data_IF_229860393599
#
_entry.id   IF_229860393599
#
_cell.length_a   1.000
_cell.length_b   1.000
_cell.length_c   1.000
_cell.angle_alpha   90.00
_cell.angle_beta   90.00
_cell.angle_gamma   90.00
#
_symmetry.space_group_name_H-M   'P 1'
#
loop_
_entity.id
_entity.type
_entity.pdbx_description
1 polymer ?
#
# COMPACT_ATOMS: atom_id res chain seq x y z
N UNK A 1 8.00 -11.07 -6.92
CA UNK A 1 8.46 -11.22 -4.99
C UNK A 1 7.71 -12.25 -3.98
N UNK A 2 8.28 -12.90 -3.65
CA UNK A 2 7.63 -14.14 -2.85
C UNK A 2 7.49 -14.01 -1.51
N UNK A 3 8.81 -14.18 -1.18
CA UNK A 3 9.35 -14.44 0.39
C UNK A 3 9.02 -13.11 1.52
N UNK A 4 8.24 -13.54 2.41
CA UNK A 4 7.65 -12.65 3.17
C UNK A 4 8.65 -12.18 3.74
N UNK A 5 9.66 -12.82 3.88
CA UNK A 5 11.55 -11.67 4.26
C UNK A 5 11.55 -10.45 3.13
N UNK A 6 11.31 -10.82 2.36
CA UNK A 6 11.38 -9.58 1.54
C UNK A 6 10.05 -8.07 1.96
N UNK A 7 8.87 -8.98 1.50
CA UNK A 7 8.16 -7.92 2.55
C UNK A 7 8.59 -7.18 3.67
N UNK A 8 8.63 -7.60 4.39
CA UNK A 8 9.43 -7.59 6.01
C UNK A 8 10.36 -6.38 5.56
N UNK A 9 11.44 -6.31 4.93
CA UNK A 9 12.29 -5.54 4.76
C UNK A 9 12.25 -4.88 4.18
N UNK A 10 11.33 -4.78 2.79
CA UNK A 10 10.64 -3.54 2.39
C UNK A 10 10.36 -2.41 3.14
N UNK A 11 9.41 -2.58 4.54
CA UNK A 11 9.24 -1.58 5.25
C UNK A 11 10.44 -0.85 6.05
N UNK A 12 11.47 -1.37 5.76
CA UNK A 12 12.43 -0.26 5.72
C UNK A 12 12.73 0.31 5.17
N UNK A 13 12.19 0.30 3.72
CA UNK A 13 12.65 1.34 2.59
C UNK A 13 11.77 2.72 2.40
N UNK A 14 11.59 3.62 1.53
CA UNK A 14 11.45 4.67 1.46
C UNK A 14 9.83 3.99 1.13
N UNK A 15 8.54 5.52 1.79
CA UNK A 15 7.71 5.00 1.48
C UNK A 15 7.16 6.14 1.14
N UNK A 16 6.12 5.67 -0.03
CA UNK A 16 4.68 6.99 -0.64
C UNK A 16 3.43 6.87 -0.59
N UNK A 17 2.62 6.85 0.42
CA UNK A 17 1.82 7.08 0.55
C UNK A 17 0.67 7.75 -0.26
N UNK A 18 -0.31 7.11 -0.90
CA UNK A 18 -1.34 6.97 -1.71
C UNK A 18 -2.54 7.21 -1.27
N UNK A 19 -3.57 7.87 -1.90
CA UNK A 19 -5.01 7.35 -1.39
C UNK A 19 -5.89 5.68 -1.79
N UNK A 20 -5.40 5.32 -2.79
CA UNK A 20 -5.69 3.66 -3.24
C UNK A 20 -4.63 3.31 -2.78
N UNK A 21 -3.55 2.87 -2.59
CA UNK A 21 -2.29 2.33 -2.21
C UNK A 21 -1.30 2.68 -0.82
N UNK A 22 -0.24 1.97 -0.39
CA UNK A 22 1.35 2.76 -0.45
C UNK A 22 2.15 1.79 -1.33
N UNK A 23 3.21 2.48 -2.00
CA UNK A 23 4.55 2.12 -2.08
C UNK A 23 5.26 2.52 -1.19
N UNK A 24 6.34 0.96 -0.90
CA UNK A 24 7.68 0.88 -0.38
C UNK A 24 8.25 0.40 -1.70
N UNK A 25 9.34 0.76 -1.80
CA UNK A 25 10.91 0.92 -2.61
C UNK A 25 11.98 0.91 -1.47
N UNK A 26 12.44 -0.47 -1.44
CA UNK A 26 14.01 -0.50 -1.03
C UNK A 26 14.96 -1.07 -2.53
N UNK A 27 16.12 -0.10 -2.26
CA UNK A 27 16.93 -0.84 -2.99
C UNK A 27 18.38 -1.70 -2.38
N UNK A 28 18.23 -2.80 -3.03
CA UNK A 28 18.98 -4.33 -2.41
C UNK A 28 20.69 -3.99 -1.46
N UNK A 29 20.71 -3.19 -2.92
CA UNK A 29 22.29 -2.97 -2.44
C UNK A 29 23.03 -4.36 -2.88
N UNK A 30 22.56 -5.62 -3.55
CA UNK A 30 23.00 -6.73 -3.72
C UNK A 30 23.70 -6.66 -5.29
N UNK A 31 23.89 -5.60 -5.65
CA UNK A 31 24.41 -5.28 -6.94
C UNK A 31 23.47 -5.96 -8.11
N UNK A 32 23.05 -6.93 -8.24
CA UNK A 32 21.74 -7.12 -9.16
C UNK A 32 20.58 -5.52 -9.76
N UNK A 33 21.13 -5.30 -10.56
CA UNK A 33 20.37 -4.30 -11.15
C UNK A 33 18.45 -4.51 -11.39
N UNK A 34 18.38 -5.73 -11.52
CA UNK A 34 16.97 -6.28 -11.65
C UNK A 34 16.14 -5.49 -10.66
N UNK A 35 14.73 -4.81 -11.35
CA UNK A 35 14.15 -4.13 -10.26
C UNK A 35 12.72 -5.19 -9.82
N UNK A 36 12.40 -5.50 -9.02
CA UNK A 36 11.58 -6.96 -8.52
C UNK A 36 10.54 -5.76 -7.71
N UNK A 37 8.95 -6.63 -7.99
CA UNK A 37 8.06 -6.18 -7.23
C UNK A 37 7.19 -7.10 -6.34
N UNK A 38 6.38 -6.50 -5.26
CA UNK A 38 5.31 -7.34 -4.76
C UNK A 38 4.09 -6.50 -4.71
N UNK A 39 3.08 -7.40 -4.58
CA UNK A 39 1.83 -7.03 -3.96
C UNK A 39 1.48 -7.27 -2.90
N UNK A 40 0.39 -6.48 -1.45
CA UNK A 40 0.02 -6.88 -0.58
C UNK A 40 -1.36 -6.45 -0.23
N UNK A 41 -2.78 -7.56 -0.51
CA UNK A 41 -3.75 -7.23 -0.27
C UNK A 41 -4.53 -7.69 0.71
N UNK A 42 -4.60 -7.31 1.50
CA UNK A 42 -5.60 -7.87 2.93
C UNK A 42 -6.63 -8.37 2.85
N UNK A 43 -7.16 -8.98 3.52
CA UNK A 43 -8.31 -9.17 3.66
C UNK A 43 -9.23 -7.98 4.09
N UNK A 44 -9.05 -7.43 4.50
CA UNK A 44 -9.57 -6.05 5.43
C UNK A 44 -10.51 -5.34 4.23
N UNK A 45 -9.49 -5.36 3.07
CA UNK A 45 -9.92 -4.73 1.70
C UNK A 45 -11.16 -5.33 1.02
N UNK A 46 -11.54 -6.80 1.13
CA UNK A 46 -12.87 -7.03 0.66
C UNK A 46 -12.61 -8.17 0.64
N UNK A 47 -13.25 -8.74 0.21
CA UNK A 47 -14.09 -10.51 -0.48
C UNK A 47 -12.92 -11.13 -1.66
N UNK A 48 -12.52 -12.02 -1.86
CA UNK A 48 -11.38 -12.21 -2.99
C UNK A 48 -11.71 -11.85 -4.08
N UNK A 49 -12.97 -11.54 -4.84
CA UNK A 49 -13.17 -11.34 -6.16
C UNK A 49 -12.47 -9.53 -6.21
N UNK A 50 -12.40 -8.93 -5.23
CA UNK A 50 -12.26 -7.44 -4.86
C UNK A 50 -10.64 -7.53 -4.90
N UNK A 51 -10.14 -8.88 -3.84
CA UNK A 51 -8.63 -8.64 -3.91
C UNK A 51 -7.75 -8.71 -5.03
N UNK A 52 -8.50 -9.72 -6.07
CA UNK A 52 -7.96 -10.51 -6.82
C UNK A 52 -7.99 -9.21 -8.08
N UNK A 53 -8.87 -8.36 -8.53
CA UNK A 53 -9.77 -7.66 -8.94
C UNK A 53 -8.17 -6.13 -9.03
N UNK A 54 -7.84 -6.20 -8.11
CA UNK A 54 -6.54 -4.83 -7.36
C UNK A 54 -5.44 -5.87 -7.96
N UNK A 55 -5.22 -6.79 -7.65
CA UNK A 55 -3.56 -7.81 -7.42
C UNK A 55 -3.75 -7.69 -9.13
N UNK A 56 -4.58 -7.89 -10.04
CA UNK A 56 -4.92 -7.76 -11.69
C UNK A 56 -4.35 -6.08 -12.04
N UNK A 57 -5.16 -5.22 -11.53
CA UNK A 57 -4.51 -3.92 -12.32
C UNK A 57 -3.26 -3.13 -11.44
N UNK A 58 -2.66 -4.05 -10.41
CA UNK A 58 -1.64 -3.45 -9.75
C UNK A 58 -0.50 -3.93 -10.93
N UNK A 59 -0.71 -5.30 -11.17
CA UNK A 59 0.21 -6.15 -12.23
C UNK A 59 0.46 -5.11 -13.23
N UNK A 60 -0.90 -4.96 -13.57
CA UNK A 60 -0.83 -4.05 -14.98
C UNK A 60 0.21 -2.99 -14.95
N UNK A 61 -0.45 -2.22 -13.97
CA UNK A 61 0.52 -1.07 -13.50
C UNK A 61 1.74 -0.96 -13.35
N UNK A 62 2.54 -1.96 -12.74
CA UNK A 62 3.71 -2.14 -12.65
C UNK A 62 4.48 -2.48 -13.27
N UNK A 63 4.25 -3.30 -14.40
CA UNK A 63 4.95 -3.99 -15.23
C UNK A 63 5.18 -2.79 -16.74
N UNK A 64 4.13 -1.61 -16.14
CA UNK A 64 4.09 -0.31 -17.28
C UNK A 64 4.79 0.71 -16.50
N UNK A 65 4.81 1.03 -15.75
CA UNK A 65 5.40 2.21 -15.14
C UNK A 65 6.60 1.65 -13.93
N UNK A 66 7.27 0.41 -13.79
CA UNK A 66 8.39 0.60 -13.36
C UNK A 66 9.70 0.21 -14.43
N UNK A 67 9.63 -0.15 -15.67
CA UNK A 67 10.65 -0.04 -16.81
C UNK A 67 10.98 1.80 -17.24
N UNK A 68 9.90 2.57 -16.62
CA UNK A 68 9.93 3.61 -17.44
C UNK A 68 10.57 4.62 -15.95
N UNK A 69 10.17 4.59 -14.52
CA UNK A 69 10.43 5.04 -13.42
C UNK A 69 10.70 4.53 -12.01
N UNK A 70 10.59 3.27 -12.71
CA UNK A 70 11.62 2.49 -11.26
C UNK A 70 12.60 2.55 -10.85
N UNK A 71 12.70 2.08 -9.86
CA UNK A 71 14.30 2.66 -9.07
C UNK A 71 15.17 0.67 -9.59
N UNK A 72 16.32 1.49 -10.33
CA UNK A 72 17.01 -0.13 -10.45
C UNK A 72 18.08 -0.73 -9.25
N UNK A 73 17.65 -1.63 -9.33
CA UNK A 73 18.33 -2.82 -7.96
C UNK A 73 17.34 -2.61 -6.84
N UNK A 74 16.06 -2.32 -7.04
CA UNK A 74 15.47 -2.01 -6.22
C UNK A 74 13.53 -2.71 -5.45
N UNK A 75 13.40 -3.73 -4.61
CA UNK A 75 12.00 -4.29 -4.56
C UNK A 75 11.02 -2.93 -4.40
N UNK A 76 9.87 -3.19 -4.96
CA UNK A 76 8.92 -1.81 -5.19
C UNK A 76 6.90 -3.06 -4.52
N UNK A 77 7.03 -2.53 -3.47
CA UNK A 77 5.79 -3.02 -2.83
C UNK A 77 4.83 -2.39 -2.99
N UNK A 78 3.71 -2.66 -3.52
CA UNK A 78 2.21 -2.19 -3.55
C UNK A 78 1.41 -2.66 -2.64
N UNK A 79 0.97 -1.92 -1.24
CA UNK A 79 -0.05 -2.09 -0.97
C UNK A 79 -1.27 -1.66 -1.01
N UNK A 80 -1.76 -2.24 -0.97
CA UNK A 80 -3.42 -2.15 -1.10
C UNK A 80 -4.23 -1.20 -0.42
N UNK A 81 -5.07 -0.28 -0.61
CA UNK A 81 -6.40 0.69 0.27
C UNK A 81 -7.85 0.56 -0.03
N UNK A 82 -8.74 0.47 1.05
CA UNK A 82 -10.42 0.16 0.80
C UNK A 82 -10.27 1.45 -0.05
N UNK A 83 -9.76 2.70 -0.54
CA UNK A 83 -9.75 3.88 -1.04
C UNK A 83 -9.43 3.55 -2.90
N UNK A 84 -8.49 2.00 -2.93
CA UNK A 84 -8.15 1.52 -4.39
C UNK A 84 -9.19 0.74 -5.39
N UNK A 85 -9.78 0.18 -4.28
CA UNK A 85 -11.06 -0.92 -4.77
C UNK A 85 -12.01 -0.11 -6.19
N UNK A 86 -12.30 1.11 -6.03
CA UNK A 86 -13.46 1.70 -6.81
C UNK A 86 -13.15 2.58 -7.38
N UNK A 87 -11.64 3.25 -7.18
CA UNK A 87 -10.95 4.19 -7.70
C UNK A 87 -10.65 4.01 -9.45
N UNK A 88 -10.57 5.12 -9.94
CA UNK A 88 -10.38 5.11 -12.10
C UNK A 88 -9.51 4.40 -11.90
N UNK A 89 -9.08 3.84 -12.83
CA UNK A 89 -7.36 3.19 -13.42
C UNK A 89 -6.28 3.96 -13.71
N UNK A 90 -7.15 5.11 -14.58
CA UNK A 90 -6.07 6.33 -14.77
C UNK A 90 -5.61 7.09 -13.78
N UNK A 91 -6.61 7.47 -12.68
CA UNK A 91 -5.98 7.73 -11.46
C UNK A 91 -4.73 6.67 -10.59
N UNK A 92 -5.21 5.79 -10.59
CA UNK A 92 -4.49 5.06 -9.76
C UNK A 92 -2.57 5.16 -11.08
N UNK A 93 -2.80 5.21 -12.05
CA UNK A 93 -1.30 5.12 -13.06
C UNK A 93 -0.85 6.55 -12.49
N UNK A 94 -1.77 7.44 -12.69
CA UNK A 94 -1.03 9.08 -12.32
C UNK A 94 -0.41 8.77 -10.81
N UNK A 95 -1.47 8.17 -10.33
CA UNK A 95 -0.64 8.46 -8.64
C UNK A 95 0.95 7.35 -8.49
N UNK A 96 0.59 5.91 -9.49
CA UNK A 96 2.22 5.33 -9.23
C UNK A 96 3.27 6.09 -9.84
N UNK A 97 2.87 6.59 -11.00
CA UNK A 97 3.75 7.73 -11.30
C UNK A 97 4.26 8.73 -10.64
N UNK A 98 3.35 9.39 -9.73
CA UNK A 98 3.71 10.17 -8.97
C UNK A 98 4.08 9.89 -7.58
N UNK A 99 4.25 8.63 -7.13
CA UNK A 99 5.02 7.71 -6.14
C UNK A 99 5.96 7.66 -6.07
N UNK A 100 6.85 7.21 -7.46
CA UNK A 100 8.08 6.32 -7.90
C UNK A 100 8.87 7.94 -7.90
N UNK A 101 7.99 8.90 -8.39
CA UNK A 101 8.68 10.06 -8.54
C UNK A 101 9.38 10.90 -7.34
N UNK A 102 8.40 10.85 -6.46
CA UNK A 102 8.51 11.10 -5.30
C UNK A 102 9.76 10.53 -4.39
N UNK A 103 9.47 8.99 -4.47
CA UNK A 103 10.98 8.05 -3.95
C UNK A 103 12.26 8.57 -4.59
N UNK A 104 12.31 8.68 -6.02
CA UNK A 104 13.46 9.21 -6.43
C UNK A 104 14.02 10.91 -5.97
N UNK A 105 12.98 11.82 -6.00
CA UNK A 105 13.47 12.71 -5.69
C UNK A 105 13.96 12.99 -3.87
N UNK A 106 13.73 12.03 -3.07
CA UNK A 106 13.95 12.27 -1.68
C UNK A 106 15.39 11.50 -0.90
N UNK A 107 15.95 12.15 -0.54
CA UNK A 107 17.13 12.31 0.35
C UNK A 107 16.77 10.84 1.38
N UNK A 108 17.33 10.14 1.45
CA UNK A 108 17.96 8.32 2.52
C UNK A 108 17.78 9.25 4.13
N UNK A 109 16.85 9.09 4.51
CA UNK A 109 16.49 9.22 6.15
C UNK A 109 15.27 9.96 6.14
N UNK A 110 14.62 10.85 5.34
CA UNK A 110 13.84 11.46 5.46
C UNK A 110 12.74 10.88 6.06
N UNK A 111 12.05 10.59 6.63
CA UNK A 111 11.27 10.11 7.32
C UNK A 111 9.35 10.96 6.66
N UNK A 112 8.67 9.59 6.30
CA UNK A 112 7.17 10.38 6.40
C UNK A 112 6.89 10.85 6.97
N UNK A 113 5.94 12.26 7.27
CA UNK A 113 5.22 12.41 8.56
C UNK A 113 4.61 11.52 9.00
N UNK A 114 5.05 10.65 10.40
CA UNK A 114 4.19 9.79 11.18
C UNK A 114 2.63 10.08 10.95
N UNK A 115 1.79 9.82 9.86
CA UNK A 115 0.22 10.10 10.12
C UNK A 115 -0.17 8.68 11.01
N UNK A 116 -0.31 8.88 12.21
CA UNK A 116 -0.88 8.36 13.49
C UNK A 116 -2.00 7.36 12.66
N UNK A 117 -1.73 6.24 12.61
CA UNK A 117 -2.35 4.92 12.01
C UNK A 117 -4.32 5.65 12.59
N UNK A 118 -4.79 5.82 11.69
CA UNK A 118 -6.41 6.16 12.40
C UNK A 118 -7.09 4.95 12.34
N UNK A 119 -6.80 4.05 12.53
CA UNK A 119 -6.94 2.63 12.79
C UNK A 119 -7.77 2.11 14.08
N UNK A 120 -7.89 2.74 14.88
CA UNK A 120 -8.28 3.80 16.07
C UNK A 120 -9.74 4.15 16.54
N UNK A 121 -9.91 4.80 15.71
CA UNK A 121 -11.37 5.54 15.57
C UNK A 121 -12.75 5.33 14.76
N UNK A 122 -13.09 3.94 15.53
CA UNK A 122 -14.48 3.54 15.30
C UNK A 122 -14.82 1.67 16.36
N UNK A 123 -14.46 1.77 17.67
CA UNK A 123 -14.99 1.04 18.57
C UNK A 123 -15.54 2.14 19.70
N UNK A 124 -16.57 2.89 19.81
CA UNK A 124 -17.45 3.06 20.72
C UNK A 124 -18.45 3.60 20.52
N UNK A 125 -19.48 3.07 19.67
CA UNK A 125 -20.61 3.47 19.51
C UNK A 125 -21.80 2.61 19.26
N UNK A 126 -21.92 1.41 20.13
CA UNK A 126 -23.08 0.49 19.81
C UNK A 126 -22.95 -0.42 21.21
N UNK A 127 -23.27 -0.33 22.00
CA UNK A 127 -23.93 -1.02 22.81
C UNK A 127 -25.57 -0.21 23.24
N UNK A 128 -26.33 -0.49 22.56
CA UNK A 128 -26.85 -1.54 22.92
C UNK A 128 -27.63 -1.41 24.59
N UNK A 129 -28.88 -0.39 24.57
CA UNK A 129 -30.43 -0.98 24.78
C UNK A 129 -30.73 -1.71 26.07
N UNK A 130 -31.38 -1.38 26.78
CA UNK A 130 -32.93 -1.99 27.69
C UNK A 130 -32.28 -2.67 28.72
N UNK A 131 -33.22 -2.81 29.56
CA UNK A 131 -34.21 -3.04 31.03
C UNK A 131 -33.21 -2.83 32.07
N UNK A 132 -34.18 -1.96 32.81
CA UNK A 132 -34.49 -2.79 34.56
C UNK A 132 -35.96 -1.90 34.59
N UNK A 133 -36.83 -2.77 34.52
CA UNK A 133 -38.55 -1.88 35.20
C UNK A 133 -37.98 -2.45 36.43
N UNK A 134 -39.00 -1.56 37.72
CA UNK A 134 -39.79 -1.81 38.50
C UNK A 134 -40.27 -0.64 39.53
N UNK A 135 -41.82 -0.87 39.76
CA UNK A 135 -42.05 -0.08 41.23
C UNK A 135 -41.60 0.76 41.90
N UNK A 136 -42.35 1.31 42.85
CA UNK A 136 -42.38 2.34 44.19
C UNK A 136 -43.05 3.20 43.82
#
# INVERSE_FOLDING_TARGET
>A
MSRRADFLAANRGRRAPMPGFVLLVRERGDGDPAMRYGITVTKKIGGAVIRNRMKRRFRVLARELLPVHGVAGADHVLIGRSEGIERDFGLLRGELEKALRKVMSRPLGEAPPRRRDSSKEKKKASTGSARTDVRG
#
